data_IF_426248230128
#
_entry.id   IF_426248230128
#
_cell.length_a   1.000
_cell.length_b   1.000
_cell.length_c   1.000
_cell.angle_alpha   90.00
_cell.angle_beta   90.00
_cell.angle_gamma   90.00
#
_symmetry.space_group_name_H-M   'P 1'
#
loop_
_entity.id
_entity.type
_entity.pdbx_description
1 polymer ?
#
# COMPACT_ATOMS: atom_id res chain seq x y z
N UNK A 1 9.02 6.54 -18.80
CA UNK A 1 8.86 5.62 -18.37
C UNK A 1 7.77 5.08 -18.58
N UNK A 2 7.72 3.69 -18.41
CA UNK A 2 6.31 2.77 -18.38
C UNK A 2 5.41 3.04 -16.88
N UNK A 3 4.57 3.33 -16.88
CA UNK A 3 3.65 3.16 -15.86
C UNK A 3 3.36 2.14 -14.71
N UNK A 4 4.22 0.90 -15.20
CA UNK A 4 4.42 -0.43 -14.83
C UNK A 4 5.62 -0.51 -13.56
N UNK A 5 6.52 0.24 -13.52
CA UNK A 5 7.74 0.32 -12.92
C UNK A 5 7.61 1.15 -11.92
N UNK A 6 8.58 1.04 -10.44
CA UNK A 6 8.70 2.29 -9.56
C UNK A 6 10.01 1.98 -8.96
N UNK A 7 10.73 2.97 -8.40
CA UNK A 7 11.99 2.96 -8.18
C UNK A 7 12.94 3.70 -8.70
N UNK A 8 14.20 3.44 -8.78
CA UNK A 8 15.07 4.01 -9.41
C UNK A 8 16.54 3.08 -9.51
N UNK A 9 17.10 3.03 -8.10
CA UNK A 9 17.96 2.01 -7.54
C UNK A 9 17.63 0.60 -7.29
N UNK A 10 16.29 0.63 -6.28
CA UNK A 10 15.77 -0.66 -6.26
C UNK A 10 14.47 -0.59 -6.90
N UNK A 11 13.91 -1.35 -7.94
CA UNK A 11 13.32 -1.12 -8.86
C UNK A 11 12.08 -2.77 -8.93
N UNK A 12 10.68 -1.91 -9.05
CA UNK A 12 9.99 -3.13 -9.31
C UNK A 12 8.84 -2.82 -10.20
N UNK A 13 8.71 -3.93 -11.25
CA UNK A 13 8.46 -3.50 -12.75
C UNK A 13 6.83 -5.16 -12.36
N UNK A 14 6.26 -4.69 -12.52
CA UNK A 14 4.70 -5.41 -12.23
C UNK A 14 3.79 -5.42 -13.66
N UNK A 15 3.75 -6.92 -13.50
CA UNK A 15 3.38 -7.30 -15.09
C UNK A 15 1.74 -8.43 -14.68
N UNK A 16 0.81 -9.17 -15.70
CA UNK A 16 -0.14 -10.01 -15.21
C UNK A 16 -1.54 -9.50 -15.19
N UNK A 17 -2.57 -9.96 -15.13
CA UNK A 17 -3.66 -9.75 -14.91
C UNK A 17 -4.75 -10.19 -14.01
N UNK A 18 -5.56 -9.61 -13.40
CA UNK A 18 -6.64 -10.51 -12.72
C UNK A 18 -7.21 -11.69 -13.01
N UNK A 19 -7.41 -11.63 -14.04
CA UNK A 19 -8.19 -12.97 -14.52
C UNK A 19 -6.92 -13.32 -15.95
N UNK A 20 -6.19 -13.40 -16.23
CA UNK A 20 -5.05 -14.18 -16.76
C UNK A 20 -4.26 -14.94 -15.64
N UNK A 21 -3.18 -16.01 -16.43
CA UNK A 21 -2.85 -17.13 -15.44
C UNK A 21 -2.22 -17.00 -14.41
N UNK A 22 -1.39 -15.60 -14.60
CA UNK A 22 -0.56 -15.44 -13.34
C UNK A 22 -0.29 -13.82 -13.58
N UNK A 23 -0.22 -13.08 -11.96
CA UNK A 23 0.41 -12.02 -11.98
C UNK A 23 1.78 -11.85 -11.03
N UNK A 24 2.90 -10.98 -11.14
CA UNK A 24 4.11 -11.14 -10.92
C UNK A 24 4.70 -9.63 -10.99
N UNK A 25 5.66 -9.80 -10.10
CA UNK A 25 6.95 -8.57 -10.37
C UNK A 25 8.24 -9.23 -10.36
N UNK A 26 9.08 -7.95 -11.22
CA UNK A 26 10.66 -8.50 -11.21
C UNK A 26 11.15 -7.37 -10.10
N UNK A 27 11.70 -7.84 -9.39
CA UNK A 27 12.66 -6.79 -8.47
C UNK A 27 14.37 -6.63 -8.61
N UNK A 28 14.56 -4.94 -8.95
CA UNK A 28 16.14 -5.21 -9.51
C UNK A 28 16.55 -4.43 -8.45
N UNK A 29 17.71 -4.61 -7.93
CA UNK A 29 18.53 -3.62 -7.37
C UNK A 29 18.71 -4.18 -6.02
N UNK A 30 17.62 -5.10 -5.48
CA UNK A 30 18.47 -5.88 -3.95
C UNK A 30 19.68 -5.90 -4.32
N UNK A 31 20.74 -5.79 -3.03
CA UNK A 31 21.72 -6.17 -2.44
C UNK A 31 21.60 -7.62 -2.48
N UNK A 32 22.92 -8.40 -3.18
CA UNK A 32 23.19 -9.71 -2.23
C UNK A 32 23.50 -9.67 -1.38
N UNK A 33 23.75 -11.08 -0.89
CA UNK A 33 23.89 -12.12 0.62
C UNK A 33 22.93 -11.53 1.48
N UNK A 34 21.59 -11.55 1.52
CA UNK A 34 20.56 -10.91 2.21
C UNK A 34 20.14 -12.99 2.08
N UNK A 35 19.65 -13.68 3.40
CA UNK A 35 18.39 -14.72 3.04
C UNK A 35 17.49 -14.55 2.44
N UNK A 36 16.97 -15.03 1.57
CA UNK A 36 15.66 -14.95 1.25
C UNK A 36 14.94 -16.57 1.17
N UNK A 37 13.80 -16.49 1.41
CA UNK A 37 13.06 -17.77 1.14
C UNK A 37 11.31 -17.51 0.64
N UNK A 38 10.88 -18.06 -0.42
CA UNK A 38 9.25 -18.08 -0.23
C UNK A 38 8.37 -17.77 1.21
N UNK A 39 9.12 -18.36 2.00
CA UNK A 39 7.99 -18.45 3.37
C UNK A 39 8.47 -16.75 4.07
N UNK A 40 9.40 -16.00 4.28
CA UNK A 40 9.67 -14.69 4.41
C UNK A 40 8.93 -13.47 3.44
N UNK A 41 8.18 -14.12 2.36
CA UNK A 41 7.73 -13.36 1.80
C UNK A 41 6.15 -13.56 1.80
N UNK A 42 6.01 -14.93 2.06
CA UNK A 42 4.59 -15.48 2.17
C UNK A 42 3.27 -14.93 3.47
N UNK A 43 4.34 -14.17 4.89
CA UNK A 43 4.25 -13.96 5.80
C UNK A 43 3.35 -12.40 5.38
N UNK A 44 3.87 -11.89 4.80
CA UNK A 44 2.91 -10.40 3.98
C UNK A 44 1.91 -10.59 2.95
N UNK A 45 2.01 -11.73 2.00
CA UNK A 45 0.92 -12.32 1.45
C UNK A 45 0.11 -12.54 2.17
N UNK A 46 0.22 -13.17 3.19
CA UNK A 46 -0.93 -14.12 4.31
C UNK A 46 -1.87 -12.84 4.53
N UNK A 47 -1.32 -11.94 5.22
CA UNK A 47 -1.80 -10.75 5.75
C UNK A 47 -2.77 -10.11 4.94
N UNK A 48 -2.35 -9.82 3.32
CA UNK A 48 -2.93 -9.46 2.37
C UNK A 48 -3.88 -10.23 1.33
N UNK A 49 -4.44 -11.50 1.56
CA UNK A 49 -4.75 -11.87 0.96
C UNK A 49 -5.68 -12.21 0.66
N UNK A 50 -7.13 -12.59 -0.05
CA UNK A 50 -8.66 -12.40 -0.25
C UNK A 50 -8.92 -13.73 1.01
N UNK A 51 -10.21 -13.35 1.69
CA UNK A 51 -10.78 -14.70 2.42
C UNK A 51 -10.46 -14.90 3.52
N UNK A 52 -9.66 -14.00 4.14
CA UNK A 52 -8.91 -14.14 5.52
C UNK A 52 -10.16 -14.19 6.77
N UNK A 53 -11.20 -12.86 6.41
CA UNK A 53 -12.63 -12.83 7.05
C UNK A 53 -13.69 -13.14 6.27
N UNK A 54 -15.04 -13.31 7.53
CA UNK A 54 -16.19 -12.90 6.62
C UNK A 54 -16.67 -11.86 6.05
N UNK A 55 -15.43 -10.67 6.49
CA UNK A 55 -15.46 -9.22 6.16
C UNK A 55 -15.45 -8.90 4.37
N UNK A 56 -14.10 -9.85 4.08
CA UNK A 56 -13.94 -9.48 2.82
C UNK A 56 -14.23 -10.37 1.59
N UNK A 57 -14.01 -9.74 0.93
CA UNK A 57 -14.32 -10.81 -0.56
C UNK A 57 -14.34 -12.78 -0.40
N UNK A 58 -15.26 -13.33 -0.56
CA UNK A 58 -14.85 -14.66 -0.45
C UNK A 58 -13.94 -15.91 -1.81
N UNK A 59 -13.46 -14.12 -2.63
CA UNK A 59 -12.63 -15.27 -3.42
C UNK A 59 -11.66 -16.02 -2.66
N UNK A 60 -11.21 -17.41 -2.85
CA UNK A 60 -10.13 -18.15 -2.47
C UNK A 60 -8.91 -18.27 -3.76
N UNK A 61 -7.90 -17.64 -2.86
CA UNK A 61 -6.53 -17.15 -3.83
C UNK A 61 -5.49 -18.00 -2.63
N UNK A 62 -4.58 -18.50 -2.89
CA UNK A 62 -3.42 -19.04 -1.94
C UNK A 62 -2.79 -17.89 -1.71
N UNK A 63 -2.63 -17.12 -2.69
CA UNK A 63 -1.17 -15.81 -3.13
C UNK A 63 0.05 -16.53 -2.85
N UNK A 64 0.51 -17.73 -3.23
CA UNK A 64 1.50 -18.42 -3.34
C UNK A 64 2.48 -18.32 -4.11
N UNK A 65 3.56 -17.79 -3.46
CA UNK A 65 4.67 -16.78 -4.20
C UNK A 65 5.79 -17.92 -4.58
N UNK A 66 6.26 -17.95 -6.29
CA UNK A 66 7.28 -18.41 -6.75
C UNK A 66 8.51 -17.34 -6.73
N UNK A 67 9.78 -17.92 -6.36
CA UNK A 67 10.73 -17.08 -6.81
C UNK A 67 11.44 -17.72 -7.51
N UNK A 68 11.69 -17.55 -8.90
CA UNK A 68 12.02 -17.44 -10.09
C UNK A 68 13.35 -17.64 -10.16
N UNK A 69 13.71 -16.27 -10.07
CA UNK A 69 15.39 -16.24 -10.25
C UNK A 69 15.89 -14.81 -9.19
N UNK A 70 17.26 -14.84 -9.13
CA UNK A 70 17.88 -14.08 -7.95
C UNK A 70 18.32 -14.35 -6.72
N UNK A 71 17.84 -15.67 -6.77
CA UNK A 71 17.95 -16.15 -4.92
C UNK A 71 19.16 -17.51 -5.05
N UNK A 72 20.02 -17.69 -4.92
CA UNK A 72 20.88 -19.21 -4.84
C UNK A 72 21.29 -19.67 -3.56
N UNK A 73 21.56 -20.88 -3.56
CA UNK A 73 21.44 -21.66 -2.17
C UNK A 73 20.77 -20.32 -0.42
N UNK A 74 19.85 -20.25 -0.71
CA UNK A 74 18.93 -19.29 -0.16
C UNK A 74 19.38 -17.67 0.30
N UNK A 75 20.05 -17.27 -0.55
CA UNK A 75 20.89 -16.15 -0.94
C UNK A 75 20.47 -15.35 -2.21
N UNK A 76 19.87 -14.06 -1.59
CA UNK A 76 20.12 -13.07 -2.86
C UNK A 76 21.11 -12.68 -3.86
N UNK A 77 20.84 -12.90 -4.70
CA UNK A 77 22.65 -12.83 -6.10
C UNK A 77 22.91 -11.40 -6.03
N UNK A 78 21.74 -10.53 -5.48
CA UNK A 78 22.15 -9.12 -6.75
C UNK A 78 21.51 -9.12 -8.20
N UNK A 79 20.93 -10.02 -9.21
CA UNK A 79 20.70 -9.95 -10.23
C UNK A 79 19.08 -10.32 -9.61
N UNK A 80 17.98 -9.70 -10.93
CA UNK A 80 16.58 -9.59 -10.63
C UNK A 80 16.39 -10.61 -10.07
N UNK A 81 14.99 -10.45 -9.28
CA UNK A 81 14.81 -11.54 -8.28
C UNK A 81 12.90 -11.32 -8.81
N UNK A 82 12.48 -12.62 -9.72
CA UNK A 82 11.54 -13.00 -10.60
C UNK A 82 10.20 -13.21 -9.37
N UNK A 83 9.55 -12.69 -8.83
CA UNK A 83 8.20 -13.05 -8.12
C UNK A 83 7.11 -13.59 -8.77
N UNK A 84 6.57 -14.45 -8.95
CA UNK A 84 5.47 -15.36 -9.31
C UNK A 84 4.00 -15.42 -8.22
N UNK A 85 2.87 -14.84 -8.75
CA UNK A 85 1.97 -15.68 -7.90
C UNK A 85 0.91 -16.41 -9.37
N UNK A 86 0.22 -17.93 -9.11
CA UNK A 86 -0.72 -17.87 -10.01
C UNK A 86 -2.13 -17.74 -9.53
N UNK A 87 -2.61 -17.36 -10.51
CA UNK A 87 -4.36 -17.15 -10.28
C UNK A 87 -5.11 -18.49 -10.25
N UNK A 88 -5.89 -18.84 -9.32
CA UNK A 88 -6.50 -20.05 -8.59
C UNK A 88 -8.28 -19.88 -9.03
N UNK A 89 -8.45 -19.27 -8.20
CA UNK A 89 -10.64 -18.80 -8.11
C UNK A 89 -10.53 -17.60 -9.02
N UNK A 90 -10.44 -17.78 -10.38
CA UNK A 90 -10.71 -16.55 -11.66
C UNK A 90 -12.17 -16.86 -12.28
N UNK A 91 -13.86 -16.06 -12.23
CA UNK A 91 -14.66 -16.87 -12.44
C UNK A 91 -15.12 -15.78 -13.81
N UNK A 92 -14.29 -15.72 -14.73
CA UNK A 92 -14.55 -14.94 -16.15
C UNK A 92 -16.25 -14.64 -16.16
N UNK A 93 -17.00 -15.58 -15.96
CA UNK A 93 -18.80 -15.68 -16.04
C UNK A 93 -19.32 -14.39 -15.42
N UNK A 94 -19.04 -14.22 -14.04
CA UNK A 94 -19.18 -13.21 -13.41
C UNK A 94 -19.38 -12.17 -13.69
N UNK A 95 -18.81 -11.59 -14.61
CA UNK A 95 -18.48 -9.77 -15.39
C UNK A 95 -19.25 -9.78 -16.77
N UNK A 96 -20.22 -11.33 -17.35
CA UNK A 96 -20.63 -11.23 -18.37
C UNK A 96 -21.42 -9.76 -18.62
N UNK A 97 -21.88 -9.24 -17.87
CA UNK A 97 -23.42 -7.78 -17.60
C UNK A 97 -22.61 -6.89 -17.52
N UNK A 98 -21.25 -6.87 -17.38
CA UNK A 98 -20.36 -5.20 -17.48
C UNK A 98 -19.84 -5.53 -19.10
N UNK A 99 -19.29 -6.74 -19.75
CA UNK A 99 -18.64 -6.86 -21.13
C UNK A 99 -18.72 -5.26 -21.80
N UNK A 100 -19.87 -4.83 -21.62
CA UNK A 100 -20.63 -3.43 -22.88
C UNK A 100 -20.75 -2.54 -21.90
N UNK A 101 -20.58 -2.37 -20.68
CA UNK A 101 -21.04 -1.29 -19.82
C UNK A 101 -19.80 -0.80 -18.61
N UNK A 102 -19.99 0.32 -18.48
CA UNK A 102 -19.09 1.03 -17.39
C UNK A 102 -19.52 1.22 -16.28
N UNK A 103 -18.80 0.43 -15.18
CA UNK A 103 -19.00 0.88 -14.03
C UNK A 103 -18.85 2.36 -13.26
N UNK A 104 -19.47 3.11 -12.77
CA UNK A 104 -19.70 4.24 -12.01
C UNK A 104 -18.24 4.50 -10.98
N UNK A 105 -17.45 5.31 -11.20
CA UNK A 105 -15.76 5.20 -10.43
C UNK A 105 -14.88 4.06 -10.46
N UNK A 106 -15.47 3.22 -11.54
CA UNK A 106 -14.34 1.99 -11.91
C UNK A 106 -13.49 2.87 -13.27
N UNK A 107 -12.73 2.20 -13.06
CA UNK A 107 -11.42 2.68 -14.44
C UNK A 107 -12.05 2.01 -15.67
N UNK A 108 -13.36 1.38 -15.92
CA UNK A 108 -13.58 0.63 -16.94
C UNK A 108 -13.71 1.79 -18.38
N UNK A 109 -14.03 2.72 -18.21
CA UNK A 109 -14.07 4.05 -19.03
C UNK A 109 -13.06 4.55 -19.45
N UNK A 110 -11.95 4.88 -18.82
CA UNK A 110 -10.74 5.66 -18.96
C UNK A 110 -9.81 4.51 -19.94
N UNK A 111 -9.66 3.26 -19.00
CA UNK A 111 -8.81 2.08 -19.92
C UNK A 111 -9.47 2.03 -21.52
N UNK A 112 -10.53 1.40 -21.74
CA UNK A 112 -11.33 1.47 -22.99
C UNK A 112 -11.20 3.07 -24.13
N UNK A 113 -11.02 4.23 -23.39
CA UNK A 113 -10.40 5.41 -24.05
C UNK A 113 -9.14 5.25 -24.47
N UNK A 114 -8.36 5.11 -23.37
CA UNK A 114 -7.10 5.41 -23.23
C UNK A 114 -5.89 4.67 -24.30
N UNK A 115 -6.42 2.90 -24.38
CA UNK A 115 -6.10 1.70 -25.11
C UNK A 115 -7.26 1.23 -25.77
N UNK A 116 -7.84 1.77 -26.50
CA UNK A 116 -9.10 0.56 -27.45
C UNK A 116 -9.25 -0.20 -26.97
N UNK A 117 -8.68 -0.66 -26.31
CA UNK A 117 -9.48 -1.96 -25.56
C UNK A 117 -8.97 -2.26 -23.88
N UNK A 118 -10.47 -3.09 -24.00
CA UNK A 118 -10.58 -3.41 -21.92
C UNK A 118 -10.63 -4.96 -21.89
N UNK A 119 -10.13 -5.61 -20.91
CA UNK A 119 -10.56 -6.89 -20.35
C UNK A 119 -11.31 -6.83 -19.09
N UNK A 120 -12.81 -7.05 -19.36
CA UNK A 120 -13.97 -6.18 -18.62
C UNK A 120 -13.80 -7.98 -17.51
N UNK A 121 -12.94 -8.56 -17.53
CA UNK A 121 -13.00 -9.61 -16.72
C UNK A 121 -12.62 -9.31 -15.64
N UNK A 122 -12.82 -9.03 -14.39
CA UNK A 122 -12.45 -8.51 -12.99
C UNK A 122 -11.51 -7.26 -12.87
N UNK A 123 -11.76 -6.43 -13.95
CA UNK A 123 -11.11 -5.23 -14.10
C UNK A 123 -9.42 -5.00 -15.05
N UNK A 124 -8.92 -6.23 -15.41
CA UNK A 124 -7.87 -6.76 -15.73
C UNK A 124 -6.41 -6.23 -14.73
N UNK A 125 -5.67 -4.94 -15.37
CA UNK A 125 -4.89 -4.10 -14.74
C UNK A 125 -5.15 -3.30 -13.73
N UNK A 126 -6.44 -2.46 -13.60
CA UNK A 126 -7.20 -2.13 -12.42
C UNK A 126 -7.68 -2.37 -11.21
N UNK A 127 -7.56 -3.67 -11.36
CA UNK A 127 -8.03 -4.82 -10.13
C UNK A 127 -7.05 -4.66 -8.98
N UNK A 128 -7.74 -4.64 -8.08
CA UNK A 128 -7.11 -4.73 -6.57
C UNK A 128 -6.31 -5.95 -6.66
N UNK A 129 -6.81 -6.85 -7.39
CA UNK A 129 -5.63 -8.43 -7.46
C UNK A 129 -4.31 -8.06 -7.24
N UNK A 130 -3.82 -6.61 -8.68
CA UNK A 130 -2.65 -6.70 -8.69
C UNK A 130 -1.84 -5.77 -7.66
N UNK A 131 -2.42 -5.68 -6.66
CA UNK A 131 -1.82 -4.84 -5.10
C UNK A 131 -0.88 -6.70 -4.50
N UNK A 132 -1.25 -8.05 -4.79
CA UNK A 132 -0.49 -8.92 -4.77
C UNK A 132 1.13 -8.71 -4.72
N UNK A 133 1.70 -8.89 -6.34
CA UNK A 133 3.18 -8.92 -6.51
C UNK A 133 3.86 -7.30 -5.49
N UNK A 134 2.85 -6.10 -5.54
CA UNK A 134 3.11 -5.13 -4.36
C UNK A 134 3.64 -6.05 -3.33
N UNK A 135 3.05 -6.19 -2.52
CA UNK A 135 3.18 -6.81 -1.18
C UNK A 135 4.44 -8.06 -0.90
N UNK A 136 4.54 -8.67 -2.32
CA UNK A 136 5.77 -9.54 -2.13
C UNK A 136 6.64 -8.92 -2.26
N UNK A 137 6.65 -7.94 -3.28
CA UNK A 137 8.64 -6.91 -3.65
C UNK A 137 8.96 -6.08 -2.19
N UNK A 138 7.41 -6.21 -1.54
CA UNK A 138 7.54 -4.94 -0.69
C UNK A 138 8.22 -5.93 1.18
N UNK A 139 7.72 -6.97 0.79
CA UNK A 139 8.25 -7.79 1.74
C UNK A 139 10.05 -7.96 1.64
N UNK A 140 10.47 -8.40 0.48
CA UNK A 140 11.95 -8.41 0.62
C UNK A 140 12.13 -7.00 0.76
N UNK A 141 11.82 -5.82 0.49
CA UNK A 141 12.43 -4.51 1.32
C UNK A 141 12.33 -4.40 2.18
N UNK A 142 11.00 -4.65 2.99
CA UNK A 142 11.10 -4.57 4.64
C UNK A 142 12.16 -5.56 5.42
N UNK A 143 12.36 -6.91 4.62
CA UNK A 143 13.23 -7.74 4.95
C UNK A 143 14.79 -7.26 4.93
N UNK A 144 15.14 -6.57 4.43
CA UNK A 144 16.83 -6.04 3.86
C UNK A 144 16.52 -4.78 5.11
N UNK A 145 15.58 -3.62 5.10
CA UNK A 145 15.78 -2.92 6.33
C UNK A 145 15.56 -2.97 7.58
N UNK A 146 14.76 -3.76 7.61
CA UNK A 146 14.62 -4.34 9.07
C UNK A 146 16.38 -4.90 9.44
N UNK A 147 16.85 -5.98 8.63
CA UNK A 147 18.36 -6.68 9.25
C UNK A 147 18.99 -5.85 8.77
N UNK A 148 19.20 -4.53 8.04
CA UNK A 148 20.24 -3.56 8.01
C UNK A 148 20.38 -2.35 9.17
N UNK A 149 19.15 -1.91 9.34
CA UNK A 149 18.89 -0.85 9.93
C UNK A 149 18.09 -0.63 11.36
N UNK A 150 17.40 -1.85 11.16
CA UNK A 150 16.03 -1.99 12.28
C UNK A 150 15.02 -1.40 11.76
N UNK A 151 14.91 -0.77 10.45
CA UNK A 151 13.93 -0.55 10.05
C UNK A 151 12.33 -1.23 10.57
N UNK A 152 11.29 -0.42 11.24
CA UNK A 152 10.00 -1.39 11.25
C UNK A 152 8.72 -0.83 11.15
N UNK A 153 8.41 -1.48 9.62
CA UNK A 153 7.06 -0.70 9.28
C UNK A 153 5.75 -1.11 9.31
N UNK A 154 4.91 -0.79 9.83
CA UNK A 154 3.48 -1.11 10.48
C UNK A 154 2.84 -0.34 10.01
N UNK A 155 1.40 -1.53 9.66
CA UNK A 155 0.58 -0.43 9.53
C UNK A 155 -1.01 -0.41 10.45
N UNK A 156 -1.95 0.42 10.01
CA UNK A 156 -3.00 -0.20 10.93
C UNK A 156 -4.50 0.81 10.77
N UNK A 157 -5.34 0.62 10.34
CA UNK A 157 -7.10 0.88 9.87
C UNK A 157 -7.12 2.06 11.09
N UNK A 158 -6.94 3.39 10.69
CA UNK A 158 -7.36 4.31 11.95
C UNK A 158 -9.00 4.96 11.47
N UNK A 159 -9.57 4.65 10.47
CA UNK A 159 -11.01 5.16 10.10
C UNK A 159 -11.84 3.97 9.04
N UNK A 160 -12.71 3.78 9.78
CA UNK A 160 -13.68 3.44 8.80
C UNK A 160 -14.87 3.94 8.36
N UNK A 161 -15.55 4.60 6.90
CA UNK A 161 -16.25 5.85 7.34
C UNK A 161 -16.44 6.80 8.06
N UNK A 162 -16.96 7.01 9.17
CA UNK A 162 -17.13 8.10 10.14
C UNK A 162 -16.63 7.45 11.45
N UNK A 163 -16.83 6.24 11.17
CA UNK A 163 -16.23 5.23 12.73
C UNK A 163 -14.77 5.77 12.80
N UNK A 164 -14.12 6.41 13.80
CA UNK A 164 -12.41 6.99 14.24
C UNK A 164 -12.25 5.68 15.17
N UNK A 165 -11.25 5.13 14.23
CA UNK A 165 -10.15 4.05 15.50
C UNK A 165 -9.25 4.67 16.34
N UNK A 166 -9.87 4.58 17.86
CA UNK A 166 -8.87 4.95 18.82
C UNK A 166 -7.42 3.60 18.62
N UNK A 167 -6.30 4.46 18.66
CA UNK A 167 -5.25 3.67 18.99
C UNK A 167 -4.79 3.26 20.13
N UNK A 168 -4.74 2.08 20.40
CA UNK A 168 -4.15 1.03 21.66
C UNK A 168 -2.74 0.66 21.62
N UNK A 169 -2.67 -0.54 20.92
CA UNK A 169 -1.21 -0.87 20.46
C UNK A 169 -0.75 -1.41 19.12
N UNK A 170 0.17 -1.32 18.35
CA UNK A 170 0.83 -2.31 17.49
C UNK A 170 0.10 -3.37 17.45
N UNK A 171 0.21 -4.45 18.66
CA UNK A 171 -0.35 -6.02 18.64
C UNK A 171 -1.62 -6.59 17.88
N UNK A 172 -2.61 -4.99 19.18
CA UNK A 172 -4.00 -5.33 18.54
C UNK A 172 -4.30 -5.10 17.14
N UNK A 173 -3.40 -4.50 16.38
CA UNK A 173 -3.98 -4.42 15.01
C UNK A 173 -3.51 -5.56 13.96
N UNK A 174 -2.63 -6.52 14.38
CA UNK A 174 -2.00 -7.55 14.26
C UNK A 174 -2.94 -8.76 14.22
N UNK A 175 -3.73 -8.61 15.42
CA UNK A 175 -5.08 -9.88 15.63
C UNK A 175 -6.01 -9.77 15.45
N UNK A 176 -6.46 -9.04 14.70
CA UNK A 176 -7.87 -8.58 13.96
C UNK A 176 -7.92 -8.31 12.67
N UNK A 177 -8.61 -8.90 11.92
CA UNK A 177 -9.01 -9.19 10.25
C UNK A 177 -9.30 -7.56 9.85
N UNK A 178 -9.44 -6.23 10.46
CA UNK A 178 -9.48 -4.79 10.04
C UNK A 178 -8.21 -4.25 10.35
N UNK A 179 -7.12 -4.80 10.85
CA UNK A 179 -5.87 -4.01 11.18
C UNK A 179 -5.95 -2.99 12.03
N UNK A 180 -7.58 -3.11 13.08
CA UNK A 180 -7.56 -1.90 14.12
C UNK A 180 -6.60 -2.33 15.08
N UNK A 181 -5.95 -0.98 15.58
CA UNK A 181 -5.48 -0.92 16.69
C UNK A 181 -5.86 -0.58 18.01
N UNK A 182 -7.36 -1.29 18.39
CA UNK A 182 -7.97 -1.47 19.40
C UNK A 182 -9.07 -2.53 18.81
N UNK A 183 -8.96 -3.51 19.94
CA UNK A 183 -9.55 -4.57 19.82
C UNK A 183 -11.37 -4.70 20.43
N UNK A 184 -11.23 -3.97 21.53
CA UNK A 184 -12.65 -3.80 22.02
C UNK A 184 -13.45 -2.87 21.12
N UNK A 185 -12.44 -1.98 19.78
CA UNK A 185 -13.96 -1.36 18.47
C UNK A 185 -14.04 -2.57 17.67
N UNK A 186 -13.33 -3.62 17.09
CA UNK A 186 -13.52 -4.25 16.01
C UNK A 186 -15.57 -4.63 16.24
N UNK A 187 -15.95 -5.10 17.51
CA UNK A 187 -17.35 -5.39 17.43
C UNK A 187 -18.06 -4.14 16.17
N UNK A 188 -17.98 -3.07 16.61
CA UNK A 188 -18.28 -1.96 16.35
C UNK A 188 -18.22 -1.60 14.62
N UNK A 189 -16.98 -2.31 14.31
CA UNK A 189 -16.87 -2.17 12.91
C UNK A 189 -17.44 -3.09 12.13
N UNK A 190 -17.60 -4.28 13.07
CA UNK A 190 -17.79 -5.40 12.00
C UNK A 190 -19.64 -5.28 11.84
N UNK A 191 -20.24 -4.36 12.86
CA UNK A 191 -21.84 -4.52 12.88
C UNK A 191 -22.29 -3.02 12.03
N UNK A 192 -20.75 -2.27 11.97
CA UNK A 192 -21.15 -1.19 10.61
C UNK A 192 -21.03 -1.38 9.37
N UNK A 193 -20.25 -2.79 9.12
CA UNK A 193 -19.58 -2.89 7.98
C UNK A 193 -20.87 -3.93 7.43
N UNK A 194 -21.47 -4.90 8.60
CA UNK A 194 -22.69 -6.00 8.52
C UNK A 194 -24.28 -4.79 7.58
N UNK A 195 -24.30 -3.58 8.18
CA UNK A 195 -25.13 -2.57 7.93
C UNK A 195 -25.05 -2.16 6.48
N UNK A 196 -23.56 -1.63 5.71
CA UNK A 196 -23.59 -1.52 4.64
C UNK A 196 -23.80 -2.59 3.92
N UNK A 197 -23.31 -3.78 4.66
CA UNK A 197 -23.55 -4.54 3.13
C UNK A 197 -25.02 -5.64 3.11
N UNK A 198 -25.86 -5.06 4.17
CA UNK A 198 -26.74 -5.08 3.98
C UNK A 198 -27.76 -4.52 3.47
N UNK A 199 -27.34 -2.85 3.12
CA UNK A 199 -27.93 -1.62 2.23
C UNK A 199 -27.08 -2.07 0.84
N UNK A 200 -26.63 -2.93 0.75
CA UNK A 200 -25.83 -3.57 -0.75
C UNK A 200 -25.03 -2.05 -1.43
N UNK A 201 -24.62 -1.53 -0.26
CA UNK A 201 -23.30 -0.24 -0.87
C UNK A 201 -21.92 -1.06 -0.10
N UNK A 202 -21.27 0.27 -0.10
CA UNK A 202 -19.59 0.13 0.58
C UNK A 202 -19.16 1.79 0.79
N UNK A 203 -18.33 1.20 1.52
CA UNK A 203 -17.57 2.49 2.46
C UNK A 203 -16.18 2.86 2.60
N UNK A 204 -15.79 3.99 2.53
CA UNK A 204 -14.27 3.57 2.30
C UNK A 204 -13.25 3.55 3.84
N UNK A 205 -12.14 3.99 4.14
CA UNK A 205 -11.39 3.62 5.14
C UNK A 205 -9.86 4.38 4.84
N UNK A 206 -9.75 5.22 6.33
CA UNK A 206 -8.16 5.69 6.65
C UNK A 206 -7.18 5.04 6.95
N UNK A 207 -6.30 4.78 5.95
CA UNK A 207 -5.17 3.65 6.95
C UNK A 207 -3.69 4.61 6.93
N UNK A 208 -3.73 4.13 8.32
CA UNK A 208 -1.95 4.79 8.25
C UNK A 208 -0.83 3.88 8.61
N UNK A 209 0.24 4.39 8.11
CA UNK A 209 1.49 3.74 7.89
C UNK A 209 2.53 3.93 8.47
N UNK A 210 3.63 3.77 9.44
CA UNK A 210 4.53 4.35 10.44
C UNK A 210 5.87 3.61 9.69
N UNK A 211 6.91 3.97 9.66
CA UNK A 211 8.28 3.67 9.16
C UNK A 211 9.20 4.05 10.55
N UNK A 212 9.27 3.41 11.73
CA UNK A 212 10.15 3.60 12.99
C UNK A 212 11.48 3.12 12.20
N UNK A 213 12.54 4.24 13.44
CA UNK A 213 14.37 3.72 13.10
C UNK A 213 14.77 4.14 11.88
N UNK A 214 13.70 5.22 10.71
CA UNK A 214 14.94 5.20 9.15
C UNK A 214 15.61 6.27 9.65
N UNK A 215 16.27 5.95 8.44
CA UNK A 215 18.34 6.73 8.71
C UNK A 215 17.46 7.70 8.56
N UNK A 216 18.21 9.09 9.36
CA UNK A 216 18.42 10.51 8.41
C UNK A 216 18.98 10.65 6.98
N UNK A 217 18.63 11.30 6.67
CA UNK A 217 19.33 11.55 4.97
C UNK A 217 18.75 11.30 3.55
N UNK A 218 17.38 10.33 3.99
CA UNK A 218 16.96 9.61 2.46
C UNK A 218 16.26 10.59 2.32
N UNK A 219 16.09 10.66 1.03
CA UNK A 219 15.11 12.07 0.40
C UNK A 219 16.15 12.93 -0.84
N UNK A 220 15.77 13.90 -1.25
CA UNK A 220 16.49 14.73 -2.26
C UNK A 220 15.64 16.15 -1.77
N UNK A 221 16.54 17.46 -1.76
CA UNK A 221 15.65 18.77 -1.70
C UNK A 221 14.58 19.55 -2.44
N UNK A 222 14.87 19.22 -3.79
CA UNK A 222 13.83 19.10 -4.94
C UNK A 222 13.15 18.60 -5.74
N UNK A 223 13.64 17.63 -6.22
CA UNK A 223 12.53 16.65 -7.09
C UNK A 223 12.87 15.58 -6.18
N UNK A 224 12.14 14.04 -6.25
CA UNK A 224 12.51 13.14 -5.46
C UNK A 224 12.77 13.48 -3.60
N UNK A 225 11.70 14.24 -3.47
CA UNK A 225 11.45 14.30 -2.22
C UNK A 225 11.22 13.07 -1.53
N UNK A 226 11.48 13.01 -0.33
CA UNK A 226 11.33 11.87 -0.07
C UNK A 226 9.42 11.54 0.42
N UNK A 227 8.85 12.47 0.78
CA UNK A 227 7.50 12.79 1.40
C UNK A 227 6.93 12.95 -0.62
N UNK A 228 7.33 13.30 -1.34
CA UNK A 228 6.93 13.02 -2.57
C UNK A 228 6.96 11.89 -3.06
N UNK A 229 7.92 10.96 -3.10
CA UNK A 229 7.93 10.05 -3.75
C UNK A 229 6.95 9.07 -2.87
N UNK A 230 7.05 9.08 -1.88
CA UNK A 230 5.74 8.16 -0.78
C UNK A 230 4.66 8.30 -0.85
N UNK A 231 4.09 9.74 -1.29
CA UNK A 231 2.87 10.33 -1.87
C UNK A 231 2.67 9.69 -3.13
N UNK A 232 3.51 9.72 -4.16
CA UNK A 232 3.62 9.18 -5.30
C UNK A 232 3.18 7.92 -5.24
N UNK A 233 3.84 6.64 -4.63
CA UNK A 233 3.91 5.23 -4.23
C UNK A 233 2.25 4.82 -3.86
N UNK A 234 2.02 5.76 -2.73
CA UNK A 234 0.87 5.30 -2.40
C UNK A 234 -0.46 5.93 -2.82
N UNK A 235 -0.25 7.14 -3.95
CA UNK A 235 -1.30 7.64 -4.56
C UNK A 235 -1.29 5.90 -6.01
N UNK A 236 -0.75 5.33 -5.74
CA UNK A 236 -1.01 4.28 -6.74
C UNK A 236 -1.67 3.03 -6.36
N UNK A 237 -2.13 3.12 -5.16
CA UNK A 237 -2.85 1.86 -4.72
C UNK A 237 -4.02 2.15 -5.24
N UNK A 238 -4.53 1.07 -5.51
CA UNK A 238 -5.78 1.12 -6.19
C UNK A 238 -7.36 1.79 -5.04
N UNK A 239 -7.99 2.48 -5.38
CA UNK A 239 -8.81 3.45 -4.71
C UNK A 239 -8.17 4.75 -3.87
N UNK A 240 -7.06 4.55 -3.62
CA UNK A 240 -6.10 5.35 -3.06
C UNK A 240 -6.70 7.11 -3.42
N UNK A 241 -7.43 8.29 -2.74
CA UNK A 241 -7.46 9.38 -3.58
C UNK A 241 -7.00 10.24 -2.40
N UNK A 242 -5.90 9.98 -1.31
CA UNK A 242 -5.66 11.21 -0.82
C UNK A 242 -4.44 10.94 0.34
N UNK A 243 -3.29 11.67 -0.05
CA UNK A 243 -2.19 11.02 0.72
C UNK A 243 -2.12 12.17 2.23
N UNK A 244 -1.54 11.65 3.37
CA UNK A 244 -1.19 12.76 4.51
C UNK A 244 0.44 12.64 4.77
N UNK A 245 0.96 13.19 4.83
CA UNK A 245 2.53 13.08 5.99
C UNK A 245 2.46 14.02 7.21
N UNK A 246 2.45 13.19 7.98
CA UNK A 246 2.32 14.19 9.34
C UNK A 246 1.28 14.45 9.60
N UNK A 247 0.99 15.58 10.32
CA UNK A 247 0.18 16.73 10.56
C UNK A 247 -0.85 16.57 9.12
N UNK A 248 -0.48 16.55 7.68
CA UNK A 248 -1.31 16.36 6.69
C UNK A 248 -1.98 17.94 6.61
N UNK A 249 -3.17 17.75 6.25
CA UNK A 249 -4.37 19.01 6.15
C UNK A 249 -4.73 19.69 7.67
N UNK A 250 -4.58 18.86 8.75
CA UNK A 250 -4.63 19.70 9.73
C UNK A 250 -3.17 20.92 10.27
N UNK A 251 -2.67 20.43 9.12
CA UNK A 251 -1.66 21.89 10.01
C UNK A 251 -1.81 23.17 9.07
N UNK A 252 -2.93 22.66 8.41
CA UNK A 252 -3.40 24.77 7.93
C UNK A 252 -4.26 25.53 8.69
N UNK A 253 -4.39 24.19 10.14
CA UNK A 253 -4.94 24.79 11.12
C UNK A 253 -3.83 25.73 12.36
N UNK A 254 -2.34 24.88 12.51
CA UNK A 254 -1.76 25.00 13.23
C UNK A 254 -1.05 26.63 13.34
N UNK A 255 -0.34 27.30 13.72
CA UNK A 255 0.49 28.21 13.81
C UNK A 255 1.99 27.62 13.83
N UNK A 256 2.83 28.75 12.92
CA UNK A 256 3.83 28.03 13.06
C UNK A 256 4.73 27.79 14.58
N UNK A 257 4.59 28.61 15.51
CA UNK A 257 4.67 27.26 16.90
C UNK A 257 4.55 26.21 17.51
N UNK A 258 3.00 25.81 16.79
CA UNK A 258 2.60 24.58 17.21
C UNK A 258 2.97 23.80 16.02
N UNK A 259 3.50 23.84 14.82
CA UNK A 259 3.90 22.57 13.36
C UNK A 259 5.27 22.91 14.47
N UNK A 260 6.07 23.27 14.34
CA UNK A 260 7.53 23.14 14.25
C UNK A 260 7.63 22.06 14.88
N UNK A 261 8.44 21.11 14.92
CA UNK A 261 9.21 19.83 15.84
C UNK A 261 10.79 20.74 16.33
N UNK A 262 10.21 20.52 17.75
CA UNK A 262 11.54 21.65 18.25
C UNK A 262 12.78 20.38 18.43
N UNK A 263 13.70 20.60 17.97
CA UNK A 263 15.17 19.65 18.11
C UNK A 263 15.79 19.99 19.60
N UNK A 264 16.08 19.18 21.02
CA UNK A 264 16.84 18.78 21.95
C UNK A 264 18.14 18.02 21.61
N UNK A 265 18.69 18.39 22.78
CA UNK A 265 19.90 16.70 22.81
C UNK A 265 19.32 15.35 22.64
N UNK A 266 17.98 15.43 23.53
CA UNK A 266 17.84 14.51 24.06
C UNK A 266 16.64 13.83 22.91
N UNK A 267 16.36 14.28 21.84
CA UNK A 267 15.56 13.73 20.80
C UNK A 267 14.32 15.32 20.33
N UNK A 268 13.64 14.87 18.75
CA UNK A 268 12.55 15.75 18.77
C UNK A 268 11.18 15.67 19.91
N UNK A 269 11.05 16.98 19.67
CA UNK A 269 9.37 16.83 20.64
C UNK A 269 8.36 16.27 20.20
N UNK A 270 8.08 16.91 18.43
CA UNK A 270 7.21 16.69 17.90
C UNK A 270 7.19 15.64 17.00
N UNK A 271 6.22 15.42 15.45
CA UNK A 271 6.66 15.06 14.82
C UNK A 271 5.56 15.26 13.82
N UNK A 272 5.25 16.72 13.99
CA UNK A 272 4.13 17.20 12.74
C UNK A 272 4.55 17.39 11.36
N UNK A 273 5.54 17.13 10.88
CA UNK A 273 6.42 17.31 9.84
C UNK A 273 6.69 15.64 9.06
N UNK A 274 5.86 15.06 10.00
CA UNK A 274 6.06 13.37 9.84
C UNK A 274 6.89 12.98 9.34
N UNK A 275 8.41 12.98 10.18
CA UNK A 275 9.91 12.59 9.79
C UNK A 275 10.05 12.94 8.20
N UNK A 276 10.11 14.18 7.42
CA UNK A 276 10.64 14.87 6.28
C UNK A 276 10.64 15.94 6.72
N UNK A 277 11.91 16.63 6.10
CA UNK A 277 12.22 17.80 6.76
C UNK A 277 12.91 18.40 5.29
N UNK A 278 12.47 19.19 4.42
CA UNK A 278 12.98 19.45 3.34
C UNK A 278 13.27 18.56 2.31
N UNK A 279 12.28 17.52 2.25
CA UNK A 279 11.93 16.57 1.26
C UNK A 279 13.21 15.37 1.78
N UNK A 280 13.67 15.96 2.99
CA UNK A 280 14.94 14.60 3.61
C UNK A 280 14.47 14.11 4.48
N UNK A 281 14.66 12.65 4.99
CA UNK A 281 14.33 12.06 6.40
C UNK A 281 14.97 12.56 7.45
N UNK A 282 14.27 12.88 8.73
CA UNK A 282 14.93 13.47 9.54
C UNK A 282 15.44 12.73 11.14
N UNK A 283 14.79 11.65 10.77
CA UNK A 283 15.56 10.33 11.83
C UNK A 283 14.31 10.05 12.91
N UNK A 284 13.02 10.93 12.76
CA UNK A 284 11.69 10.69 13.25
C UNK A 284 11.09 9.44 12.39
N UNK A 285 10.05 8.90 13.00
CA UNK A 285 8.96 7.72 12.18
C UNK A 285 8.82 8.89 11.01
N UNK A 286 8.45 8.58 10.13
CA UNK A 286 7.80 8.73 8.94
C UNK A 286 6.63 7.99 9.22
N UNK A 287 5.34 8.72 9.15
CA UNK A 287 4.14 8.96 9.23
C UNK A 287 3.01 9.64 8.29
N UNK A 288 2.77 8.28 7.43
CA UNK A 288 1.95 8.35 6.08
C UNK A 288 0.25 8.32 6.58
N UNK A 289 -0.38 8.59 6.19
CA UNK A 289 -1.87 8.76 5.97
C UNK A 289 -3.04 8.35 4.63
N UNK A 290 -3.27 7.08 4.26
CA UNK A 290 -3.83 7.52 3.21
C UNK A 290 -5.73 7.10 3.16
N UNK A 291 -6.03 8.09 2.58
CA UNK A 291 -7.97 7.94 2.12
C UNK A 291 -8.17 7.10 0.98
N UNK A 292 -8.95 5.61 0.96
CA UNK A 292 -9.01 4.67 0.65
C UNK A 292 -10.58 5.10 0.14
N UNK A 293 -10.99 5.44 -0.57
CA UNK A 293 -12.33 5.19 -1.55
C UNK A 293 -13.34 4.18 -1.26
N UNK A 294 -14.77 4.45 -1.03
CA UNK A 294 -16.14 2.99 -1.05
C UNK A 294 -15.37 2.14 -2.49
N UNK A 295 -15.64 1.17 -2.60
CA UNK A 295 -15.78 0.20 -3.68
C UNK A 295 -16.53 0.33 -4.40
N UNK A 296 -16.64 0.49 -6.00
CA UNK A 296 -17.34 0.98 -7.11
C UNK A 296 -18.28 -0.03 -7.64
N UNK A 297 -18.13 -1.39 -7.43
CA UNK A 297 -18.66 -2.52 -7.60
C UNK A 297 -19.66 -2.61 -6.39
N UNK A 298 -20.69 -2.17 -6.59
CA UNK A 298 -21.99 -2.33 -5.97
C UNK A 298 -23.51 -2.53 -6.38
N UNK A 299 -23.59 -3.60 -5.84
CA UNK A 299 -25.23 -3.96 -6.16
C UNK A 299 -26.95 -2.78 -6.30
N UNK A 300 -26.02 -1.80 -5.79
CA UNK A 300 -27.51 -0.42 -6.31
C UNK A 300 -27.27 0.09 -7.59
N UNK A 301 -28.50 -0.13 -8.97
CA UNK A 301 -28.46 0.12 -9.64
C UNK A 301 -28.04 1.60 -9.83
N UNK A 302 -27.49 2.26 -10.80
CA UNK A 302 -26.91 3.59 -11.25
C UNK A 302 -26.74 3.43 -12.87
N UNK A 303 -26.90 5.01 -13.06
CA UNK A 303 -26.75 5.55 -14.20
C UNK A 303 -25.44 5.31 -14.73
N UNK A 304 -25.49 5.05 -16.40
CA UNK A 304 -24.40 4.64 -16.97
C UNK A 304 -24.60 4.74 -18.07
N UNK A 305 -23.31 5.04 -19.09
CA UNK A 305 -23.27 4.40 -20.61
C UNK A 305 -22.98 3.06 -20.87
N UNK A 306 -23.47 2.57 -21.98
CA UNK A 306 -22.88 1.33 -23.02
C UNK A 306 -21.42 1.87 -23.41
N UNK A 307 -20.83 0.65 -24.58
CA UNK A 307 -19.96 1.01 -25.23
C UNK A 307 -20.39 1.68 -26.63
N UNK A 308 -21.88 1.84 -26.76
CA UNK A 308 -22.18 2.56 -27.99
C UNK A 308 -22.14 4.18 -27.50
N UNK A 309 -22.82 4.53 -26.42
CA UNK A 309 -22.65 5.68 -25.55
C UNK A 309 -24.67 5.85 -24.99
N UNK A 310 -25.34 4.79 -25.31
CA UNK A 310 -26.56 4.60 -24.74
C UNK A 310 -26.75 4.78 -23.83
N UNK A 311 -27.60 5.34 -22.96
CA UNK A 311 -27.83 5.19 -21.09
C UNK A 311 -28.30 4.10 -20.58
N UNK A 312 -27.61 3.44 -20.22
CA UNK A 312 -28.04 2.36 -19.13
C UNK A 312 -28.18 2.34 -17.74
N UNK A 313 -28.82 1.36 -16.87
CA UNK A 313 -28.27 1.29 -15.62
C UNK A 313 -27.82 0.34 -15.40
N UNK A 314 -26.69 0.50 -14.20
CA UNK A 314 -25.94 -0.40 -14.14
C UNK A 314 -25.56 -0.92 -12.79
N UNK A 315 -25.50 -2.34 -12.26
CA UNK A 315 -25.48 -2.77 -10.78
C UNK A 315 -24.48 -4.09 -10.95
N UNK A 316 -23.67 -4.11 -9.73
CA UNK A 316 -22.45 -5.29 -10.10
C UNK A 316 -22.95 -6.21 -8.68
N UNK A 317 -22.99 -7.42 -9.83
CA UNK A 317 -23.01 -8.75 -9.07
C UNK A 317 -21.84 -9.28 -9.18
N UNK A 318 -21.67 -10.09 -7.71
CA UNK A 318 -20.37 -10.62 -7.33
C UNK A 318 -20.28 -10.40 -6.06
N UNK A 319 -18.49 -10.97 -6.09
CA UNK A 319 -17.71 -10.78 -5.03
C UNK A 319 -16.70 -10.48 -4.42
N UNK A 320 -17.24 -8.96 -3.90
CA UNK A 320 -16.60 -7.50 -3.72
C UNK A 320 -16.68 -7.12 -2.34
N UNK A 321 -15.54 -6.67 -1.64
CA UNK A 321 -15.06 -6.13 -0.53
C UNK A 321 -16.13 -5.12 -0.36
N UNK A 322 -17.17 -4.93 0.40
CA UNK A 322 -17.87 -3.71 0.65
C UNK A 322 -16.83 -2.60 1.49
N UNK A 323 -16.06 -2.74 2.15
CA UNK A 323 -14.72 -1.75 1.92
C UNK A 323 -13.23 -2.77 1.79
N UNK A 324 -12.30 -2.00 0.90
CA UNK A 324 -11.46 -2.31 0.10
C UNK A 324 -10.22 -1.94 1.28
N UNK A 325 -10.05 -0.87 1.94
CA UNK A 325 -9.65 -0.23 2.76
C UNK A 325 -9.46 -1.31 3.73
N UNK A 326 -9.42 -2.19 4.30
CA UNK A 326 -9.47 -3.71 5.29
C UNK A 326 -7.78 -4.44 4.74
N UNK A 327 -7.98 -4.35 3.50
CA UNK A 327 -6.60 -5.19 3.14
C UNK A 327 -5.51 -4.19 2.16
N UNK A 328 -5.85 -2.69 2.33
CA UNK A 328 -4.97 -1.76 2.15
C UNK A 328 -3.65 -1.08 3.18
N UNK A 329 -3.87 -2.00 4.53
CA UNK A 329 -2.59 -1.85 5.33
C UNK A 329 -1.32 -2.79 5.05
N UNK A 330 -1.11 -3.99 4.36
CA UNK A 330 -0.14 -4.59 4.20
C UNK A 330 0.47 -4.15 3.00
N UNK A 331 -0.38 -3.42 2.10
CA UNK A 331 -0.33 -2.97 0.94
C UNK A 331 0.94 -1.53 0.91
N UNK A 332 0.16 -0.50 1.90
CA UNK A 332 0.49 0.54 2.15
C UNK A 332 2.11 0.28 2.86
N UNK A 333 2.39 -0.97 3.61
CA UNK A 333 3.30 -0.61 4.11
C UNK A 333 4.54 -1.66 3.09
N UNK A 334 3.91 -2.58 1.85
CA UNK A 334 4.75 -2.66 1.14
C UNK A 334 5.19 -1.59 0.43
N UNK A 335 4.86 -0.50 0.14
CA UNK A 335 4.78 0.79 -0.89
C UNK A 335 5.63 1.40 -0.26
N UNK A 336 5.64 1.61 1.22
CA UNK A 336 6.44 2.49 2.25
C UNK A 336 7.79 1.39 2.16
N UNK A 337 8.25 0.50 2.14
CA UNK A 337 9.57 -0.24 2.41
C UNK A 337 10.21 -0.23 1.00
N UNK A 338 9.19 -0.31 -0.53
CA UNK A 338 10.13 -0.09 -2.16
C UNK A 338 10.64 1.26 -1.87
N UNK A 339 10.00 2.15 -1.29
CA UNK A 339 10.53 3.46 -1.75
C UNK A 339 11.83 3.73 -0.42
N UNK A 340 11.69 3.11 0.84
CA UNK A 340 12.66 3.88 1.75
C UNK A 340 13.85 2.96 1.22
N UNK A 341 13.54 1.62 0.70
CA UNK A 341 14.51 0.67 0.06
C UNK A 341 15.49 1.34 -0.90
N UNK A 342 14.79 2.19 -2.30
CA UNK A 342 15.44 2.71 -3.25
C UNK A 342 15.91 3.76 -2.92
N UNK A 343 15.65 4.87 -1.95
CA UNK A 343 16.74 6.08 -0.97
C UNK A 343 17.67 5.86 -0.16
N UNK A 344 17.33 4.40 0.72
CA UNK A 344 18.47 3.74 1.05
C UNK A 344 19.87 3.70 0.25
N UNK A 345 19.62 2.91 -1.09
CA UNK A 345 20.00 2.51 -1.75
C UNK A 345 20.85 4.02 -2.65
N UNK A 346 20.00 4.96 -3.10
CA UNK A 346 20.78 6.03 -3.60
C UNK A 346 21.48 6.84 -2.29
N UNK A 347 21.19 7.38 -1.36
CA UNK A 347 21.84 7.59 -0.02
C UNK A 347 23.25 6.95 0.27
N UNK A 348 23.55 5.55 -0.07
CA UNK A 348 24.60 4.76 -0.19
C UNK A 348 25.21 4.92 -1.35
N UNK A 349 25.07 5.30 -2.07
CA UNK A 349 25.70 5.33 -3.65
C UNK A 349 26.28 7.02 -3.93
N UNK A 350 26.33 7.90 -3.43
CA UNK A 350 25.70 9.46 -3.47
C UNK A 350 26.90 9.36 -2.11
N UNK A 351 26.24 9.20 -0.88
CA UNK A 351 26.67 10.07 0.69
C UNK A 351 26.99 8.63 1.30
N UNK A 352 28.02 7.90 0.34
CA UNK A 352 28.76 6.87 1.57
C UNK A 352 29.81 7.52 2.62
N UNK A 353 31.38 8.58 1.72
CA UNK A 353 31.87 9.29 2.47
C UNK A 353 31.36 10.33 3.94
N UNK A 354 30.35 10.92 3.57
CA UNK A 354 29.92 11.85 4.29
C UNK A 354 30.27 11.35 5.73
N UNK A 355 30.55 12.40 6.34
CA UNK A 355 30.77 12.38 8.28
C UNK A 355 30.14 13.53 8.30
N UNK A 356 28.80 13.68 9.02
CA UNK A 356 28.37 14.74 9.77
C UNK A 356 29.16 15.43 10.88
N UNK A 357 29.19 16.61 11.25
CA UNK A 357 29.65 17.10 11.97
C UNK A 357 29.39 16.82 13.37
N UNK A 358 28.30 16.84 13.39
CA UNK A 358 27.47 16.35 14.90
C UNK A 358 26.39 14.66 14.82
N UNK A 359 26.62 14.39 15.73
CA UNK A 359 25.70 12.50 15.65
C UNK A 359 24.34 13.11 15.01
N UNK A 360 23.40 12.04 14.51
CA UNK A 360 22.16 12.09 14.52
C UNK A 360 21.53 11.86 16.17
N UNK A 361 20.83 13.02 16.36
CA UNK A 361 20.07 13.31 16.98
C UNK A 361 18.68 12.41 17.19
N UNK A 362 18.12 11.76 18.53
CA UNK A 362 17.17 10.76 18.45
C UNK A 362 15.89 10.95 18.20
N UNK A 363 15.25 10.44 17.18
CA UNK A 363 14.14 10.55 16.91
C UNK A 363 12.82 11.08 17.71
N UNK A 364 12.79 10.83 18.85
CA UNK A 364 11.63 11.03 19.62
C UNK A 364 12.82 11.83 20.85
N UNK A 365 11.64 11.90 22.11
CA UNK A 365 12.29 11.72 22.83
C UNK A 365 12.60 10.29 24.49
N UNK A 366 13.41 9.92 24.26
CA UNK A 366 13.72 9.11 25.75
C UNK A 366 13.29 9.37 26.76
N UNK A 367 12.05 9.33 27.39
CA UNK A 367 11.30 9.42 28.09
C UNK A 367 11.82 8.35 29.22
#
# INVERSE_FOLDING_TARGET
>A
MSGSTLGKLFTVTYFGESHGPAIGCVVDGCPPGMALSAEDIQFDLDRRKPGTSRHVTQRKESDTVEILSGVFEGKTTGTPIALLIRNEDQRSKDYGNIAHTFRPGHADYTYLQKYGVRDHRGGGRSSARLTAPTVAAGAVAKKWLREKYGVLIRGYMSQMGEKQVPFVSWEEAEQNPFFAPNNAFVPELEAYLDAIRKDKDSIGAKIRVVAENVPVGLGEPLYDRLDADIAYAMMGINAAKGVEIGAGFASVAQRGSQHGDELTPQGFIGNNAGGVLGGISSGQDIDVSIAIKPTSSIAIPRNSIDDTGAAVQVATTGRHDPCVGVRATPIAEALLAIVLMDHVLRQRAQNADVVPVIPPIPGKLNL
#
